data_IF_847732127137
#
_entry.id   IF_847732127137
#
_cell.length_a   1.000
_cell.length_b   1.000
_cell.length_c   1.000
_cell.angle_alpha   90.00
_cell.angle_beta   90.00
_cell.angle_gamma   90.00
#
_symmetry.space_group_name_H-M   'P 1'
#
loop_
_entity.id
_entity.type
_entity.pdbx_description
1 polymer ?
#
# COMPACT_ATOMS: atom_id res chain seq x y z
N UNK A 1 -1.47 -8.72 4.43
CA UNK A 1 -0.78 -9.03 3.46
C UNK A 1 0.19 -8.23 3.16
N UNK A 2 1.96 -8.39 2.89
CA UNK A 2 2.77 -7.28 2.20
C UNK A 2 2.81 -6.86 1.14
N UNK A 3 2.71 -5.82 1.26
CA UNK A 3 2.82 -5.52 -0.49
C UNK A 3 3.86 -6.48 -1.82
N UNK A 4 5.16 -7.11 -1.00
CA UNK A 4 5.64 -7.71 -1.80
C UNK A 4 4.77 -9.11 -2.45
N UNK A 5 4.34 -9.49 -1.36
CA UNK A 5 3.78 -10.68 -2.08
C UNK A 5 2.51 -10.93 -3.14
N UNK A 6 1.69 -9.54 -3.05
CA UNK A 6 0.99 -9.42 -3.91
C UNK A 6 1.86 -8.67 -5.47
N UNK A 7 2.76 -8.16 -5.22
CA UNK A 7 3.73 -7.69 -6.64
C UNK A 7 4.39 -8.71 -6.97
N UNK A 8 4.43 -10.23 -6.44
CA UNK A 8 5.40 -11.83 -6.72
C UNK A 8 4.83 -12.25 -7.38
N UNK A 9 2.86 -11.92 -7.12
CA UNK A 9 2.62 -12.49 -8.13
C UNK A 9 2.09 -12.18 -9.53
N UNK A 10 2.34 -10.84 -9.62
CA UNK A 10 2.11 -10.37 -11.14
C UNK A 10 2.95 -10.58 -11.96
N UNK A 11 4.06 -11.73 -11.64
CA UNK A 11 4.93 -11.87 -12.94
C UNK A 11 6.11 -11.13 -13.20
N UNK A 12 6.28 -9.73 -12.52
CA UNK A 12 7.34 -9.01 -12.52
C UNK A 12 8.68 -9.33 -12.43
N UNK A 13 9.57 -9.15 -13.26
CA UNK A 13 11.14 -9.07 -13.60
C UNK A 13 11.55 -8.62 -11.73
N UNK A 14 12.54 -9.86 -11.35
CA UNK A 14 13.25 -10.01 -10.14
C UNK A 14 13.77 -8.08 -9.73
N UNK A 15 14.16 -7.69 -10.74
CA UNK A 15 14.44 -6.29 -10.64
C UNK A 15 13.95 -5.08 -10.40
N UNK A 16 12.43 -5.11 -10.48
CA UNK A 16 11.35 -4.24 -10.75
C UNK A 16 10.76 -4.80 -8.63
N UNK A 17 10.90 -5.82 -8.44
CA UNK A 17 10.39 -6.13 -7.26
C UNK A 17 11.54 -5.85 -6.59
N UNK A 18 13.16 -5.82 -6.64
CA UNK A 18 13.99 -5.30 -5.61
C UNK A 18 13.80 -3.78 -5.88
N UNK A 19 12.98 -2.79 -6.86
CA UNK A 19 12.67 -1.51 -7.22
C UNK A 19 12.09 -0.97 -6.20
N UNK A 20 10.84 -2.18 -6.15
CA UNK A 20 9.40 -1.40 -5.45
C UNK A 20 9.59 -1.69 -4.11
N UNK A 21 10.62 -2.80 -3.68
CA UNK A 21 10.80 -3.20 -2.36
C UNK A 21 11.57 -1.79 -1.81
N UNK A 22 12.45 -1.27 -2.58
CA UNK A 22 13.56 -0.38 -1.61
C UNK A 22 12.70 1.13 -1.77
N UNK A 23 11.15 1.19 -2.42
CA UNK A 23 10.35 2.01 -2.37
C UNK A 23 9.84 1.92 -0.82
N UNK A 24 9.68 1.13 -0.48
CA UNK A 24 8.38 0.85 0.94
C UNK A 24 9.49 1.01 2.17
N UNK A 25 10.73 -0.14 1.89
CA UNK A 25 11.27 -0.24 3.07
C UNK A 25 12.23 0.75 3.20
N UNK A 26 12.71 0.78 4.74
CA UNK A 26 14.01 1.20 5.25
C UNK A 26 13.75 2.84 5.51
N UNK A 27 12.36 3.60 5.22
CA UNK A 27 12.44 5.09 5.31
C UNK A 27 12.55 5.90 6.47
N UNK A 28 13.28 6.75 6.75
CA UNK A 28 13.34 7.46 7.51
C UNK A 28 12.73 8.74 7.60
N UNK A 29 11.66 8.96 8.06
CA UNK A 29 11.19 10.09 8.32
C UNK A 29 11.91 11.46 9.16
N UNK A 30 12.85 12.15 8.53
CA UNK A 30 13.21 13.07 9.05
C UNK A 30 12.87 14.60 9.46
N UNK A 31 12.52 14.88 10.66
CA UNK A 31 11.66 16.45 10.48
C UNK A 31 12.88 17.48 11.31
N UNK A 32 13.05 18.50 10.85
CA UNK A 32 13.58 19.89 11.29
C UNK A 32 12.92 20.03 12.53
N UNK A 33 13.70 20.24 13.52
CA UNK A 33 13.07 20.78 14.60
C UNK A 33 14.08 22.31 15.52
N UNK A 34 14.15 22.98 16.02
CA UNK A 34 14.43 24.19 16.38
C UNK A 34 15.94 23.98 16.96
N UNK A 35 16.13 22.46 18.05
CA UNK A 35 17.40 21.94 18.71
C UNK A 35 17.84 21.25 17.50
N UNK A 36 17.45 19.83 17.25
CA UNK A 36 18.08 19.08 16.25
C UNK A 36 17.47 18.76 15.24
N UNK A 37 17.81 18.05 13.72
CA UNK A 37 16.78 17.27 13.19
C UNK A 37 16.43 15.95 13.83
N UNK A 38 15.12 15.69 14.25
CA UNK A 38 15.17 14.15 14.51
C UNK A 38 14.64 13.18 13.45
N UNK A 39 14.87 11.99 13.60
CA UNK A 39 14.53 10.67 12.68
C UNK A 39 13.62 9.88 12.90
N UNK A 40 12.73 9.25 12.21
CA UNK A 40 11.55 7.92 12.82
C UNK A 40 12.15 7.34 11.59
N UNK A 41 11.98 6.23 12.22
CA UNK A 41 12.15 4.70 11.19
C UNK A 41 10.26 4.74 10.88
N UNK A 42 9.92 4.73 10.00
CA UNK A 42 8.81 4.63 9.23
C UNK A 42 9.04 3.37 8.26
N UNK A 43 7.79 2.56 8.85
CA UNK A 43 7.73 0.94 8.78
C UNK A 43 6.40 0.68 8.14
N UNK A 44 5.67 1.88 7.92
CA UNK A 44 3.76 1.20 8.21
C UNK A 44 3.57 1.10 6.62
N UNK A 45 3.48 2.53 6.39
CA UNK A 45 3.20 2.63 4.92
C UNK A 45 3.61 3.50 3.34
N UNK A 46 3.28 3.55 2.89
CA UNK A 46 3.63 3.83 1.14
C UNK A 46 3.66 5.44 1.63
N UNK A 47 4.95 6.13 1.43
CA UNK A 47 4.78 7.79 1.49
C UNK A 47 3.82 8.49 0.64
N UNK A 48 3.59 9.41 0.98
CA UNK A 48 2.49 10.08 0.61
C UNK A 48 3.01 11.03 -0.60
N UNK A 49 2.78 11.10 -1.75
CA UNK A 49 4.04 11.11 -2.47
C UNK A 49 4.52 10.57 -3.55
N UNK A 50 4.16 9.28 -2.90
CA UNK A 50 5.04 7.86 -4.04
C UNK A 50 4.80 7.84 -5.03
N UNK A 51 5.19 8.36 -6.29
CA UNK A 51 4.07 8.59 -7.90
C UNK A 51 3.68 6.69 -8.05
N UNK A 52 4.54 5.42 -7.60
CA UNK A 52 4.43 4.65 -7.34
C UNK A 52 3.05 3.93 -6.63
N UNK A 53 2.37 5.26 -5.93
CA UNK A 53 1.71 4.50 -4.38
C UNK A 53 0.42 4.11 -4.93
N UNK A 54 -0.40 5.06 -5.60
CA UNK A 54 -1.52 4.26 -5.90
C UNK A 54 -1.74 2.99 -6.82
N UNK A 55 -0.57 2.78 -7.37
CA UNK A 55 -0.49 1.64 -8.11
C UNK A 55 0.03 0.84 -7.29
N UNK A 56 0.37 0.51 -6.34
CA UNK A 56 0.86 -0.45 -5.37
C UNK A 56 -0.80 -0.70 -4.43
N UNK A 57 -1.52 0.97 -4.04
CA UNK A 57 -2.59 0.17 -3.75
C UNK A 57 -3.64 -0.07 -4.30
N UNK A 58 -3.48 -0.12 -5.79
CA UNK A 58 -4.78 -0.88 -6.69
C UNK A 58 -4.01 -2.54 -6.00
N UNK A 59 -2.73 -2.81 -6.42
CA UNK A 59 -2.22 -4.33 -6.59
C UNK A 59 -2.78 -4.53 -4.83
N UNK A 60 -2.69 -4.04 -3.95
CA UNK A 60 -3.14 -4.52 -2.71
C UNK A 60 -3.87 -4.67 -2.65
N UNK A 61 -5.21 -3.80 -2.89
CA UNK A 61 -6.75 -4.37 -3.14
C UNK A 61 -7.34 -5.02 -3.92
N UNK A 62 -6.39 -5.48 -5.24
CA UNK A 62 -7.31 -6.30 -5.99
C UNK A 62 -7.38 -7.75 -5.67
N UNK A 63 -6.77 -8.39 -4.77
CA UNK A 63 -7.46 -10.13 -4.02
C UNK A 63 -8.97 -9.61 -2.61
N UNK A 64 -8.26 -8.41 -2.09
CA UNK A 64 -9.65 -7.72 -1.39
C UNK A 64 -10.51 -7.26 -2.07
N UNK A 65 -10.92 -6.46 -3.48
CA UNK A 65 -11.83 -6.40 -3.76
C UNK A 65 -12.71 -7.64 -4.70
N UNK A 66 -11.65 -8.89 -5.16
CA UNK A 66 -12.01 -10.06 -5.86
C UNK A 66 -12.85 -10.87 -4.27
N UNK A 67 -12.96 -10.41 -3.62
CA UNK A 67 -13.38 -11.13 -2.42
C UNK A 67 -14.80 -11.46 -2.56
N UNK A 68 -15.14 -12.66 -2.43
CA UNK A 68 -16.66 -13.02 -2.37
C UNK A 68 -17.00 -12.69 -1.23
N UNK A 69 -18.43 -11.53 -1.80
CA UNK A 69 -19.12 -10.68 -0.43
C UNK A 69 -20.82 -11.82 -1.18
N UNK A 70 -21.22 -11.77 0.21
CA UNK A 70 -22.62 -12.18 -0.45
C UNK A 70 -23.88 -11.44 -0.81
N UNK A 71 -24.58 -11.54 -1.65
CA UNK A 71 -25.50 -10.99 -2.29
C UNK A 71 -25.90 -9.52 -2.39
N UNK A 72 -26.33 -9.83 -0.74
CA UNK A 72 -26.67 -8.23 0.45
C UNK A 72 -25.85 -7.40 0.58
N UNK A 73 -24.65 -7.45 -0.02
CA UNK A 73 -23.07 -6.81 0.68
C UNK A 73 -22.46 -6.18 -1.42
N UNK A 74 -22.27 -4.96 -0.61
CA UNK A 74 -20.70 -3.86 -1.99
C UNK A 74 -19.92 -3.62 -1.23
N UNK A 75 -18.62 -4.04 -1.82
CA UNK A 75 -17.33 -3.10 -1.38
C UNK A 75 -17.21 -2.15 -2.13
N UNK A 76 -16.72 -1.00 -2.05
CA UNK A 76 -16.58 -0.04 -2.51
C UNK A 76 -15.26 0.57 -1.91
N UNK A 77 -13.68 0.69 -2.85
CA UNK A 77 -12.64 1.66 -2.28
C UNK A 77 -12.94 2.66 -3.18
N UNK A 78 -11.51 3.01 -2.48
CA UNK A 78 -10.85 4.52 -3.43
C UNK A 78 -9.61 4.79 -2.39
N UNK A 79 -8.60 4.92 -3.27
CA UNK A 79 -7.19 5.23 -2.77
C UNK A 79 -6.67 4.20 -1.59
N UNK A 80 -6.37 4.79 -0.42
CA UNK A 80 -6.11 4.19 0.64
C UNK A 80 -7.95 3.51 1.18
N UNK A 81 -8.96 4.12 1.16
CA UNK A 81 -10.20 3.24 1.89
C UNK A 81 -10.55 2.68 1.08
N UNK A 82 -11.45 1.64 1.79
CA UNK A 82 -12.19 0.04 1.51
C UNK A 82 -13.63 0.59 2.64
N UNK A 83 -14.59 0.46 1.84
CA UNK A 83 -16.26 0.59 2.25
C UNK A 83 -16.80 -0.60 2.34
N UNK A 84 -17.58 -1.37 3.19
CA UNK A 84 -18.51 -2.59 2.84
C UNK A 84 -20.06 -2.00 3.23
N UNK A 85 -20.98 -2.28 1.87
CA UNK A 85 -22.14 -1.67 2.43
C UNK A 85 -23.39 -3.02 2.17
N UNK A 86 -23.94 -3.01 3.05
CA UNK A 86 -25.06 -4.39 3.65
C UNK A 86 -26.09 -3.67 3.58
N UNK A 87 -26.81 -3.72 2.71
CA UNK A 87 -28.29 -3.77 1.99
C UNK A 87 -29.70 -5.05 3.10
N UNK A 88 -29.97 -4.87 4.09
CA UNK A 88 -31.02 -5.43 4.90
C UNK A 88 -32.33 -5.56 3.76
#
# INVERSE_FOLDING_TARGET
GNAEDEVAKLGVRTYLNRVIRSCVENRILVHDTEEAPQQYLFTGEIPQGLVLGQLLWDIMYDDLLKTRLPPEAVMVAFADHARLIITA
#
